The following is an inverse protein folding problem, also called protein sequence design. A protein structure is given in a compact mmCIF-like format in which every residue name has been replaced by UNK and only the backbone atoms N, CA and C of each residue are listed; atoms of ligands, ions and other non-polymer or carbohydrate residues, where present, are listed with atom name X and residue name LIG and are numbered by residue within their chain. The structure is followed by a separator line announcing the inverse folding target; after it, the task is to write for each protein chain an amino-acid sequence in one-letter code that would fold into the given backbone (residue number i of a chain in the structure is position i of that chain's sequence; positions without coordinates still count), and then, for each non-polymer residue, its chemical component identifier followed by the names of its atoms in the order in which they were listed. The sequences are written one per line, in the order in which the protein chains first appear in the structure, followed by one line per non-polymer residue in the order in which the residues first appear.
data_IF_230907724274
#
_entry.id   IF_230907724274
#
_cell.length_a   1.000
_cell.length_b   1.000
_cell.length_c   1.000
_cell.angle_alpha   90.00
_cell.angle_beta   90.00
_cell.angle_gamma   90.00
#
_symmetry.space_group_name_H-M   'P 1'
#
loop_
_entity.id
_entity.type
_entity.pdbx_description
1 polymer ?
#
# COMPACT_ATOMS: atom_id res chain seq x y z
N UNK A 1 7.68 -16.11 2.99
CA UNK A 1 6.81 -15.30 3.54
C UNK A 1 8.14 -13.58 4.43
N UNK A 2 8.85 -13.53 3.43
CA UNK A 2 9.29 -12.11 3.66
C UNK A 2 8.73 -10.60 3.26
N UNK A 3 8.13 -11.03 2.44
CA UNK A 3 6.60 -9.78 1.84
C UNK A 3 5.78 -9.24 3.23
N UNK A 4 5.31 -10.38 3.91
CA UNK A 4 4.18 -10.29 4.71
C UNK A 4 5.26 -9.70 6.31
N UNK A 5 6.39 -10.28 6.49
CA UNK A 5 7.11 -9.86 7.65
C UNK A 5 8.05 -8.37 7.64
N UNK A 6 8.07 -7.91 5.98
CA UNK A 6 8.30 -6.46 5.50
C UNK A 6 7.09 -5.60 5.97
N UNK A 7 6.00 -5.58 5.64
CA UNK A 7 4.70 -5.30 5.91
C UNK A 7 4.38 -5.33 7.47
N UNK A 8 4.07 -6.14 8.26
CA UNK A 8 4.92 -6.34 9.89
C UNK A 8 5.48 -5.44 10.37
N UNK A 9 6.68 -5.09 9.73
CA UNK A 9 7.68 -4.45 10.71
C UNK A 9 7.74 -2.59 10.32
N UNK A 10 6.84 -2.61 9.04
CA UNK A 10 6.93 -1.22 8.84
C UNK A 10 5.10 -0.66 9.39
N UNK A 11 4.29 -1.62 10.02
CA UNK A 11 3.07 -1.29 10.73
C UNK A 11 3.65 -1.13 12.46
N UNK A 12 4.71 -2.34 12.68
CA UNK A 12 5.39 -1.51 13.82
C UNK A 12 6.04 -0.08 14.12
N UNK A 13 7.47 -0.39 13.53
CA UNK A 13 7.75 1.10 12.92
C UNK A 13 6.79 2.30 12.82
N UNK A 14 5.98 2.13 12.21
CA UNK A 14 4.70 3.36 11.75
C UNK A 14 3.77 3.34 13.25
N UNK A 15 3.59 2.55 13.70
CA UNK A 15 2.18 2.57 15.07
C UNK A 15 3.06 3.01 16.06
N UNK A 16 4.59 2.53 16.40
CA UNK A 16 5.91 3.22 17.30
C UNK A 16 5.90 4.42 17.21
N UNK A 17 6.32 4.46 16.58
CA UNK A 17 6.55 6.30 15.80
C UNK A 17 5.21 7.11 16.59
N UNK A 18 4.07 6.61 15.78
CA UNK A 18 2.72 7.05 16.27
C UNK A 18 2.79 7.40 17.37
N UNK A 19 2.89 5.79 18.24
CA UNK A 19 2.24 5.96 19.77
C UNK A 19 3.34 7.08 20.62
N UNK A 20 4.26 7.22 20.25
CA UNK A 20 5.30 8.25 20.47
C UNK A 20 4.83 9.62 20.59
N UNK A 21 4.26 10.13 19.58
CA UNK A 21 3.67 11.30 19.48
C UNK A 21 2.15 11.31 19.80
N UNK A 22 1.62 10.38 20.23
CA UNK A 22 0.45 10.80 20.79
C UNK A 22 0.86 10.44 22.65
N UNK A 23 1.88 9.90 23.28
CA UNK A 23 2.50 10.11 24.59
C UNK A 23 2.54 11.48 25.01
N UNK A 24 3.46 12.12 23.41
CA UNK A 24 3.86 13.31 23.67
C UNK A 24 2.93 14.38 23.58
N UNK A 25 2.22 14.28 23.14
CA UNK A 25 0.67 15.41 22.51
C UNK A 25 -0.21 15.73 24.34
N UNK A 26 -0.29 13.90 24.66
CA UNK A 26 -0.85 14.29 25.98
C UNK A 26 0.27 14.52 26.82
N UNK A 27 1.25 14.88 26.99
CA UNK A 27 2.25 15.45 28.52
C UNK A 27 2.29 16.32 28.38
N UNK A 28 2.26 17.15 27.07
CA UNK A 28 2.34 18.69 26.71
C UNK A 28 1.07 18.68 27.06
N UNK A 29 0.09 18.45 27.23
CA UNK A 29 -1.19 19.17 28.14
C UNK A 29 -1.30 18.29 28.98
N UNK A 30 -1.36 19.14 30.36
CA UNK A 30 -1.37 18.66 31.87
C UNK A 30 -2.32 18.16 32.18
N UNK A 31 -2.62 17.36 32.94
CA UNK A 31 -4.29 17.02 33.51
C UNK A 31 -4.32 18.31 35.02
N UNK A 32 -5.91 18.47 34.68
CA UNK A 32 -6.15 19.18 34.76
C UNK A 32 -5.88 18.74 36.72
N UNK A 33 -5.38 19.42 37.90
CA UNK A 33 -5.64 18.59 38.69
C UNK A 33 -6.90 18.73 39.47
N UNK A 34 -7.39 18.07 39.84
CA UNK A 34 -8.79 18.03 41.10
C UNK A 34 -8.62 18.89 41.80
N UNK A 35 -9.51 20.10 42.22
CA UNK A 35 -9.52 21.00 43.32
C UNK A 35 -10.42 20.11 43.71
N UNK A 36 -10.86 20.06 45.48
CA UNK A 36 -11.37 19.17 45.91
C UNK A 36 -13.03 19.40 45.28
N UNK A 37 -13.61 18.85 45.43
CA UNK A 37 -15.39 18.33 44.77
C UNK A 37 -15.47 18.75 43.89
N UNK A 38 -14.68 19.02 42.44
CA UNK A 38 -15.19 19.58 41.40
C UNK A 38 -14.89 18.02 40.06
N UNK A 39 -15.97 18.06 39.43
CA UNK A 39 -15.74 17.04 38.41
C UNK A 39 -15.13 17.87 37.17
N UNK A 40 -14.17 16.81 36.82
CA UNK A 40 -13.05 17.16 35.93
C UNK A 40 -14.05 16.62 34.42
N UNK A 41 -14.35 17.43 33.39
CA UNK A 41 -14.78 16.61 32.26
C UNK A 41 -13.50 16.12 31.36
N UNK A 42 -13.87 15.19 30.63
CA UNK A 42 -13.10 14.29 29.61
C UNK A 42 -12.33 15.75 29.17
N UNK A 43 -10.93 15.51 28.37
CA UNK A 43 -10.55 16.27 27.35
C UNK A 43 -10.72 16.31 26.37
N UNK A 44 -11.27 15.04 26.18
CA UNK A 44 -11.90 15.10 24.48
C UNK A 44 -13.30 15.40 24.45
N UNK A 45 -13.99 16.28 23.79
CA UNK A 45 -14.89 16.81 23.54
C UNK A 45 -15.12 18.05 24.09
N UNK A 46 -14.59 18.59 25.05
CA UNK A 46 -14.38 19.66 25.75
C UNK A 46 -13.42 20.81 25.93
N UNK A 47 -12.08 20.12 25.13
CA UNK A 47 -10.95 21.12 25.04
C UNK A 47 -11.24 21.03 23.54
N UNK A 48 -11.40 22.45 22.96
CA UNK A 48 -11.35 22.45 21.12
C UNK A 48 -10.09 22.14 20.71
N UNK A 49 -9.06 22.91 21.35
CA UNK A 49 -7.39 22.95 21.32
C UNK A 49 -6.92 21.24 21.10
N UNK A 50 -7.37 20.74 22.28
CA UNK A 50 -6.85 19.12 22.52
C UNK A 50 -8.08 18.15 21.33
N UNK A 51 -8.73 18.57 20.63
CA UNK A 51 -10.16 17.83 19.96
C UNK A 51 -9.16 17.64 19.08
N UNK A 52 -8.65 19.42 18.40
CA UNK A 52 -8.31 19.26 16.95
C UNK A 52 -6.80 18.79 16.86
N UNK A 53 -6.20 18.89 17.76
CA UNK A 53 -4.63 18.20 18.15
C UNK A 53 -4.68 16.47 18.17
N UNK A 54 -6.14 16.25 18.63
CA UNK A 54 -6.22 14.68 18.43
C UNK A 54 -6.87 14.04 16.88
N UNK A 55 -7.82 15.43 16.58
CA UNK A 55 -8.18 15.07 14.96
C UNK A 55 -6.88 14.81 14.06
N UNK A 56 -5.78 15.86 13.88
CA UNK A 56 -4.83 15.77 13.39
C UNK A 56 -3.89 14.92 13.34
N UNK A 57 -4.30 14.47 14.99
CA UNK A 57 -3.22 12.84 15.08
C UNK A 57 -3.99 11.65 14.34
N UNK A 58 -5.31 11.82 14.47
CA UNK A 58 -5.81 10.41 13.87
C UNK A 58 -5.88 10.56 12.23
N UNK A 59 -5.59 11.77 11.51
CA UNK A 59 -6.00 11.91 10.55
C UNK A 59 -4.07 11.55 9.47
N UNK A 60 -2.69 11.78 10.32
CA UNK A 60 -1.73 11.22 10.71
C UNK A 60 -1.77 10.01 10.61
N UNK A 61 -2.57 8.97 11.64
CA UNK A 61 -2.82 7.57 11.60
C UNK A 61 -2.79 7.01 10.60
N UNK A 62 -4.37 7.71 9.50
CA UNK A 62 -5.11 7.06 8.53
C UNK A 62 -4.23 7.34 7.33
N UNK A 63 -3.10 8.69 7.02
CA UNK A 63 -2.54 8.84 5.92
C UNK A 63 -1.57 7.91 6.15
N UNK A 64 -0.88 7.32 7.03
CA UNK A 64 0.31 6.92 7.43
C UNK A 64 0.48 5.70 6.98
N UNK A 65 -1.13 4.76 7.77
CA UNK A 65 -1.31 3.65 7.13
C UNK A 65 -1.90 3.35 5.86
N UNK A 66 -2.47 4.26 5.13
CA UNK A 66 -2.77 4.34 3.51
C UNK A 66 -1.14 4.29 2.61
N UNK A 67 -0.42 5.12 3.09
CA UNK A 67 0.74 4.85 2.55
C UNK A 67 1.67 4.22 2.93
N UNK A 68 1.68 3.08 3.72
CA UNK A 68 2.23 1.78 4.13
C UNK A 68 1.73 0.78 3.17
N UNK A 69 0.29 0.85 2.70
CA UNK A 69 -0.83 0.06 2.32
C UNK A 69 -0.25 0.10 0.86
N UNK A 70 -0.46 1.62 0.24
CA UNK A 70 0.30 1.80 -1.10
C UNK A 70 1.39 1.55 -1.25
N UNK A 71 2.31 1.68 -0.51
CA UNK A 71 4.25 1.15 -0.64
C UNK A 71 3.97 -0.68 -0.74
N UNK A 72 3.22 -0.94 -0.13
CA UNK A 72 3.38 -2.19 -0.02
C UNK A 72 3.06 -2.80 -1.68
N UNK A 73 1.48 -2.49 -2.18
CA UNK A 73 0.95 -2.76 -3.22
C UNK A 73 1.84 -2.64 -4.66
N UNK A 74 3.00 -1.64 -4.62
CA UNK A 74 3.87 -1.30 -5.33
C UNK A 74 5.30 -2.03 -5.91
N UNK A 75 5.25 -3.09 -4.52
CA UNK A 75 6.52 -3.94 -4.19
C UNK A 75 6.20 -5.41 -4.86
N UNK A 76 7.69 -5.22 -5.87
CA UNK A 76 7.74 -7.05 -6.00
C UNK A 76 7.42 -7.64 -4.70
N UNK A 77 6.78 -9.25 -4.17
CA UNK A 77 6.74 -10.00 -3.30
C UNK A 77 7.61 -10.51 -3.07
N UNK A 78 9.08 -10.89 -3.99
CA UNK A 78 10.19 -12.18 -4.12
C UNK A 78 11.32 -10.93 -2.99
N UNK A 79 11.55 -9.87 -4.19
CA UNK A 79 12.51 -8.94 -4.21
C UNK A 79 12.76 -7.61 -3.32
N UNK A 80 11.23 -7.55 -2.75
CA UNK A 80 10.65 -6.12 -1.79
C UNK A 80 11.11 -4.93 -2.22
N UNK A 81 11.40 -4.54 -3.83
CA UNK A 81 11.60 -3.37 -4.35
C UNK A 81 10.80 -3.20 -5.20
N UNK A 82 10.60 -1.90 -4.97
CA UNK A 82 9.71 -0.88 -5.92
C UNK A 82 9.62 -1.45 -7.45
N UNK A 83 8.36 -2.08 -7.99
CA UNK A 83 8.15 -2.05 -9.05
C UNK A 83 8.00 -0.69 -9.76
N UNK A 84 8.59 -0.97 -11.14
CA UNK A 84 8.95 0.29 -12.57
C UNK A 84 8.79 0.52 -13.68
N UNK A 85 8.73 0.94 -14.46
CA UNK A 85 8.56 0.82 -15.67
C UNK A 85 6.89 1.20 -16.21
N UNK A 86 5.65 2.04 -15.98
CA UNK A 86 4.69 1.83 -15.86
C UNK A 86 4.40 1.85 -17.30
N UNK A 87 3.79 0.38 -17.71
CA UNK A 87 3.68 -0.07 -19.65
C UNK A 87 2.13 -0.13 -19.57
N UNK A 88 1.52 0.95 -20.72
CA UNK A 88 0.84 1.31 -21.11
C UNK A 88 0.28 -0.10 -22.29
N UNK A 89 -0.85 -0.96 -21.96
CA UNK A 89 -1.33 -2.06 -22.68
C UNK A 89 -2.91 -1.91 -22.88
N UNK A 90 -3.04 -2.09 -24.26
CA UNK A 90 -4.87 -1.75 -24.56
C UNK A 90 -4.84 -0.70 -25.62
N UNK A 91 -5.89 -0.56 -25.67
CA UNK A 91 -6.42 0.81 -26.28
C UNK A 91 -7.78 1.16 -25.85
N UNK A 92 -8.35 2.67 -25.99
CA UNK A 92 -9.44 3.02 -25.73
C UNK A 92 -10.21 3.53 -26.60
N UNK A 93 -9.51 3.54 -27.62
CA UNK A 93 -10.13 3.33 -29.33
C UNK A 93 -10.48 1.98 -30.09
N UNK A 94 -9.76 1.12 -29.56
CA UNK A 94 -10.02 -0.42 -30.08
C UNK A 94 -10.29 -1.43 -28.53
N UNK A 95 -11.40 -1.12 -27.74
CA UNK A 95 -11.06 -2.09 -26.45
C UNK A 95 -11.87 -3.56 -26.83
N UNK A 96 -12.50 -3.42 -27.84
CA UNK A 96 -12.76 -5.15 -28.47
C UNK A 96 -11.58 -5.86 -29.10
N UNK A 97 -10.40 -5.18 -29.25
CA UNK A 97 -9.50 -5.94 -30.31
C UNK A 97 -8.13 -6.26 -28.85
N UNK A 98 -7.57 -5.09 -28.29
CA UNK A 98 -7.01 -5.07 -27.42
C UNK A 98 -7.16 -5.06 -26.08
N UNK A 99 -8.48 -5.12 -25.91
CA UNK A 99 -9.07 -4.87 -24.37
C UNK A 99 -8.99 -3.97 -23.54
N UNK A 100 -9.02 -3.77 -22.79
CA UNK A 100 -9.89 -2.58 -21.89
C UNK A 100 -7.91 -2.21 -21.54
N UNK A 101 -7.80 -0.76 -21.83
CA UNK A 101 -6.34 -0.05 -20.85
C UNK A 101 -6.11 -0.45 -19.71
N UNK A 102 -4.46 -1.06 -19.82
CA UNK A 102 -3.75 -1.30 -18.33
C UNK A 102 -2.32 -0.78 -18.05
N UNK A 103 -2.29 -0.42 -16.92
CA UNK A 103 -0.86 -0.53 -16.95
C UNK A 103 -0.28 -1.48 -16.16
N UNK A 104 0.96 -1.52 -16.72
CA UNK A 104 1.72 -2.48 -16.08
C UNK A 104 3.05 -2.26 -15.26
N UNK A 105 3.12 -2.63 -14.05
CA UNK A 105 4.41 -2.51 -13.71
C UNK A 105 5.11 -3.71 -13.66
N UNK A 106 6.58 -3.56 -13.86
CA UNK A 106 7.47 -4.54 -13.91
C UNK A 106 8.46 -4.83 -12.68
N UNK A 107 8.88 -5.55 -12.19
CA UNK A 107 10.35 -5.87 -11.69
C UNK A 107 11.17 -5.82 -12.33
N UNK A 108 12.43 -5.03 -12.12
CA UNK A 108 13.87 -4.54 -12.82
C UNK A 108 14.30 -6.13 -12.82
N UNK A 109 13.77 -7.05 -12.04
CA UNK A 109 14.56 -8.09 -11.55
C UNK A 109 14.18 -9.70 -12.26
N UNK A 110 12.83 -9.38 -13.02
CA UNK A 110 11.97 -10.32 -13.57
C UNK A 110 10.91 -11.18 -12.61
N UNK A 111 11.06 -10.91 -11.66
CA UNK A 111 10.29 -12.28 -10.64
C UNK A 111 8.88 -11.60 -10.88
N UNK A 112 8.55 -10.98 -11.67
CA UNK A 112 6.82 -10.97 -11.90
C UNK A 112 6.29 -9.43 -12.53
N UNK A 113 4.82 -9.40 -12.94
CA UNK A 113 4.68 -8.39 -13.18
C UNK A 113 3.36 -7.67 -11.82
N UNK A 114 2.61 -6.51 -12.23
CA UNK A 114 1.38 -6.56 -11.28
C UNK A 114 0.82 -4.95 -12.80
N UNK A 115 -0.26 -6.14 -12.55
CA UNK A 115 -1.33 -5.47 -13.96
C UNK A 115 -2.43 -4.03 -12.69
N UNK A 116 -2.46 -3.16 -13.15
CA UNK A 116 -3.34 -2.61 -12.68
C UNK A 116 -4.25 -1.56 -13.77
N UNK A 117 -5.54 -1.65 -13.73
CA UNK A 117 -6.14 -1.20 -14.57
C UNK A 117 -6.21 0.65 -14.73
N UNK A 118 -6.07 1.45 -16.15
CA UNK A 118 -5.70 2.89 -15.80
C UNK A 118 -7.13 3.61 -15.41
N UNK A 119 -8.10 2.98 -15.64
CA UNK A 119 -9.28 3.41 -15.25
C UNK A 119 -10.43 2.19 -14.78
N UNK A 120 -10.95 2.49 -13.32
CA UNK A 120 -12.07 1.89 -13.03
C UNK A 120 -13.20 2.07 -13.40
N UNK A 121 -14.24 1.84 -14.56
CA UNK A 121 -14.58 2.16 -15.31
C UNK A 121 -16.26 1.27 -14.19
N UNK A 122 -16.35 -0.12 -13.67
CA UNK A 122 -17.00 -1.01 -13.19
C UNK A 122 -16.59 -1.60 -12.14
N UNK A 123 -17.05 -1.44 -10.87
CA UNK A 123 -16.23 -2.42 -9.59
C UNK A 123 -15.16 -2.13 -9.26
N UNK A 124 -14.69 -2.72 -8.33
CA UNK A 124 -13.26 -2.29 -7.58
C UNK A 124 -12.71 -3.60 -8.18
N UNK A 125 -11.73 -3.36 -8.93
CA UNK A 125 -11.18 -4.41 -9.48
C UNK A 125 -9.58 -4.58 -8.88
N UNK A 126 -9.31 -5.36 -8.17
CA UNK A 126 -7.60 -5.41 -7.73
C UNK A 126 -6.85 -5.51 -8.06
N UNK A 127 -5.69 -5.23 -8.52
CA UNK A 127 -4.32 -4.95 -8.84
C UNK A 127 -3.85 -6.78 -9.10
N UNK A 128 -4.01 -7.17 -10.36
CA UNK A 128 -3.41 -8.73 -10.28
C UNK A 128 -2.15 -8.14 -10.42
N UNK A 129 -1.24 -9.73 -9.49
CA UNK A 129 -0.02 -10.27 -9.93
C UNK A 129 0.42 -11.62 -10.14
N UNK A 130 0.54 -11.71 -11.36
CA UNK A 130 1.67 -12.47 -12.01
C UNK A 130 3.22 -12.96 -11.83
N UNK A 131 2.94 -14.19 -11.47
CA UNK A 131 4.78 -14.24 -10.84
C UNK A 131 5.03 -14.67 -12.20
N UNK A 132 6.74 -14.58 -12.13
CA UNK A 132 7.63 -14.72 -13.44
C UNK A 132 8.62 -16.16 -12.36
N UNK A 133 8.80 -17.15 -13.58
CA UNK A 133 10.07 -17.82 -12.90
C UNK A 133 11.25 -16.91 -12.95
N UNK A 134 12.19 -16.85 -11.89
CA UNK A 134 13.50 -16.26 -11.88
C UNK A 134 14.38 -16.64 -13.17
N UNK A 135 14.15 -17.37 -14.09
CA UNK A 135 14.77 -17.57 -14.94
C UNK A 135 13.60 -16.82 -16.70
N UNK A 136 13.92 -16.21 -16.89
CA UNK A 136 13.10 -14.96 -18.30
C UNK A 136 13.62 -16.20 -19.41
N UNK A 137 14.95 -16.46 -19.34
CA UNK A 137 14.95 -17.65 -20.50
C UNK A 137 13.99 -19.03 -20.50
N UNK A 138 14.14 -19.12 -19.43
CA UNK A 138 13.19 -20.16 -19.59
C UNK A 138 11.63 -20.53 -20.11
N UNK A 139 10.99 -19.13 -19.37
CA UNK A 139 9.66 -18.64 -20.46
C UNK A 139 10.01 -18.36 -21.41
N UNK A 140 10.79 -17.51 -22.03
CA UNK A 140 10.87 -17.16 -23.45
C UNK A 140 11.15 -18.60 -23.94
N UNK A 141 11.92 -19.67 -24.09
CA UNK A 141 12.10 -20.96 -24.30
C UNK A 141 10.66 -21.91 -24.51
N UNK A 142 10.15 -21.73 -23.06
CA UNK A 142 9.19 -22.47 -22.87
C UNK A 142 7.87 -21.55 -24.31
N UNK A 143 7.90 -20.53 -24.47
CA UNK A 143 6.66 -19.90 -24.83
C UNK A 143 7.15 -19.70 -26.82
N UNK A 144 8.58 -20.11 -27.21
CA UNK A 144 8.99 -20.43 -28.23
C UNK A 144 8.78 -21.91 -28.73
N UNK A 145 7.90 -22.79 -28.16
CA UNK A 145 7.97 -24.33 -28.39
C UNK A 145 6.23 -24.36 -28.64
N UNK A 146 6.69 -24.53 -30.20
CA UNK A 146 4.85 -24.31 -30.66
C UNK A 146 4.60 -25.67 -30.39
N UNK A 147 3.23 -26.24 -30.14
CA UNK A 147 2.88 -27.33 -29.99
C UNK A 147 2.72 -28.53 -30.71
N UNK A 148 3.79 -28.53 -32.01
CA UNK A 148 4.21 -29.29 -32.95
C UNK A 148 5.49 -30.25 -33.21
N UNK A 149 6.32 -29.51 -32.05
CA UNK A 149 7.56 -30.40 -31.99
C UNK A 149 7.66 -30.92 -30.36
N UNK A 150 6.97 -32.14 -31.17
CA UNK A 150 7.24 -33.81 -29.94
C UNK A 150 7.55 -34.29 -30.92
N UNK A 151 8.81 -35.48 -30.45
CA UNK A 151 9.51 -36.64 -31.33
C UNK A 151 7.88 -37.43 -31.49
#
# INVERSE_FOLDING_TARGET
MRYWAYFAAKLVAGGALLYGLLVALNSAWPAEVPHFFTYVPPRFGYDLPFTLAVLVWFLLCTGTFYLIIWDQRYRCRVCLRRLRMPVETGSWSRMLQFGRPRIEYICTYGHGTLKEDELQISGLENPEWTPHSDDLWEELCASSKEPGDQP
#
